data_IF_495495195123
#
_entry.id   IF_495495195123
#
_cell.length_a   1.000
_cell.length_b   1.000
_cell.length_c   1.000
_cell.angle_alpha   90.00
_cell.angle_beta   90.00
_cell.angle_gamma   90.00
#
_symmetry.space_group_name_H-M   'P 1'
#
loop_
_entity.id
_entity.type
_entity.pdbx_description
1 polymer ?
#
# COMPACT_ATOMS: atom_id res chain seq x y z
N UNK A 1 -14.93 -10.91 -2.86
CA UNK A 1 -13.80 -10.07 -2.68
C UNK A 1 -12.63 -10.62 -3.79
N UNK A 2 -12.56 -10.02 -4.74
CA UNK A 2 -10.83 -10.47 -5.53
C UNK A 2 -9.85 -10.00 -5.01
N UNK A 3 -8.84 -10.53 -4.84
CA UNK A 3 -7.41 -9.59 -3.96
C UNK A 3 -6.38 -10.22 -5.25
N UNK A 4 -5.60 -9.05 -5.39
CA UNK A 4 -4.69 -9.49 -6.15
C UNK A 4 -3.03 -8.39 -5.77
N UNK A 5 -2.41 -9.43 -5.33
CA UNK A 5 -1.38 -9.04 -4.93
C UNK A 5 -0.20 -8.28 -5.80
N UNK A 6 0.35 -7.19 -4.72
CA UNK A 6 0.98 -6.41 -5.65
C UNK A 6 2.63 -6.69 -5.45
N UNK A 7 3.00 -6.80 -6.63
CA UNK A 7 4.10 -7.00 -7.34
C UNK A 7 5.12 -6.35 -8.38
N UNK A 8 4.58 -5.34 -8.56
CA UNK A 8 5.15 -4.39 -9.43
C UNK A 8 4.73 -2.66 -8.95
N UNK A 9 5.70 -2.03 -9.21
CA UNK A 9 6.11 -0.30 -9.04
C UNK A 9 4.45 0.21 -9.47
N UNK A 10 4.51 0.08 -10.84
CA UNK A 10 2.77 0.65 -11.41
C UNK A 10 1.78 -0.23 -11.02
N UNK A 11 1.12 -1.01 -10.16
CA UNK A 11 0.30 -1.53 -10.14
C UNK A 11 -0.62 -1.24 -9.49
N UNK A 12 -0.05 -0.23 -8.13
CA UNK A 12 -1.24 0.68 -7.68
C UNK A 12 -1.43 2.09 -7.94
N UNK A 13 -2.86 2.47 -8.12
CA UNK A 13 -3.23 3.80 -8.76
C UNK A 13 -4.05 4.58 -7.61
N UNK A 14 -4.47 5.82 -7.99
CA UNK A 14 -4.96 6.80 -6.73
C UNK A 14 -6.58 6.44 -6.85
N UNK A 15 -7.23 5.80 -6.39
CA UNK A 15 -8.68 5.59 -6.02
C UNK A 15 -9.10 4.20 -5.85
N UNK A 16 -7.96 3.26 -5.80
CA UNK A 16 -8.17 1.58 -5.38
C UNK A 16 -8.17 1.56 -3.91
N UNK A 17 -8.53 0.14 -3.64
CA UNK A 17 -8.63 0.22 -2.24
C UNK A 17 -7.78 -1.05 -2.20
N UNK A 18 -6.62 -1.26 -0.91
CA UNK A 18 -5.63 -2.06 -0.28
C UNK A 18 -6.45 -2.24 0.83
N UNK A 19 -6.03 -4.01 0.68
CA UNK A 19 -5.72 -4.68 1.94
C UNK A 19 -4.06 -4.12 2.06
N UNK A 20 -3.97 -4.12 3.58
CA UNK A 20 -2.12 -3.58 4.12
C UNK A 20 -2.15 -4.15 5.37
N UNK A 21 -1.11 -4.97 5.88
CA UNK A 21 -0.61 -5.69 6.90
C UNK A 21 0.89 -5.20 7.40
N UNK A 22 1.43 -5.03 8.63
CA UNK A 22 2.30 -4.31 9.09
C UNK A 22 3.30 -4.49 10.18
N UNK A 23 4.20 -4.11 10.53
CA UNK A 23 4.52 -4.14 11.65
C UNK A 23 4.06 -2.35 12.29
N UNK A 24 3.73 -1.57 11.48
CA UNK A 24 3.21 -0.52 12.30
C UNK A 24 2.02 -0.13 12.34
N UNK A 25 1.29 -1.25 12.36
CA UNK A 25 -0.29 -1.45 12.28
C UNK A 25 -0.12 -2.82 13.13
N UNK A 26 0.71 -3.10 13.83
CA UNK A 26 0.66 -4.42 15.36
C UNK A 26 0.06 -5.47 14.04
N UNK A 27 0.68 -5.79 13.52
CA UNK A 27 0.17 -6.85 12.32
C UNK A 27 -1.27 -7.09 12.24
N UNK A 28 -2.35 -6.07 12.65
CA UNK A 28 -3.96 -6.18 12.32
C UNK A 28 -3.47 -5.40 10.60
N UNK A 29 -4.36 -6.17 9.71
CA UNK A 29 -4.93 -5.88 8.66
C UNK A 29 -5.96 -4.73 8.53
N UNK A 30 -5.85 -3.76 7.95
CA UNK A 30 -6.52 -2.66 7.72
C UNK A 30 -7.06 -2.64 5.77
N UNK A 31 -7.81 -1.89 5.71
CA UNK A 31 -8.42 -1.89 4.32
C UNK A 31 -8.47 -0.23 4.23
N UNK A 32 -7.72 0.53 3.03
CA UNK A 32 -8.00 1.70 3.08
C UNK A 32 -7.55 2.02 1.75
N UNK A 33 -8.24 3.22 1.02
CA UNK A 33 -8.68 3.56 -0.35
C UNK A 33 -7.28 4.93 -0.79
N UNK A 34 -6.36 3.93 -1.54
CA UNK A 34 -5.22 5.33 -1.84
C UNK A 34 -5.49 6.78 -2.39
N UNK A 35 -5.43 7.53 -1.71
CA UNK A 35 -5.59 9.11 -1.75
C UNK A 35 -4.08 9.63 -2.57
N UNK A 36 -3.48 8.99 -2.94
CA UNK A 36 -2.18 9.44 -3.89
C UNK A 36 -1.18 8.45 -4.15
N UNK A 37 -0.76 8.31 -5.77
CA UNK A 37 0.56 7.96 -5.76
C UNK A 37 1.34 9.32 -6.04
N UNK A 38 2.59 8.53 -6.02
CA UNK A 38 3.77 9.35 -6.36
C UNK A 38 4.01 9.58 -7.55
N UNK A 39 4.04 10.52 -8.48
CA UNK A 39 4.67 10.51 -9.97
C UNK A 39 5.30 9.23 -11.05
N UNK A 40 6.58 8.67 -9.44
CA UNK A 40 7.38 7.60 -9.84
C UNK A 40 6.72 6.11 -9.41
N UNK A 41 5.58 6.09 -8.08
CA UNK A 41 4.86 5.16 -7.94
C UNK A 41 5.44 4.48 -6.93
N UNK A 42 6.60 5.31 -5.76
CA UNK A 42 7.27 4.84 -5.36
C UNK A 42 6.51 5.08 -3.70
N UNK A 43 5.73 6.20 -3.60
CA UNK A 43 5.04 6.78 -2.52
C UNK A 43 3.54 6.45 -2.42
N UNK A 44 3.02 5.76 -2.04
CA UNK A 44 1.73 5.18 -1.86
C UNK A 44 1.30 5.91 -0.21
N UNK A 45 0.09 7.33 -0.43
CA UNK A 45 -0.05 7.89 0.97
C UNK A 45 -1.99 7.06 0.92
N UNK A 46 -2.38 6.56 1.79
CA UNK A 46 -3.72 6.15 2.18
C UNK A 46 -4.53 6.67 3.01
N UNK A 47 -3.61 7.52 4.16
CA UNK A 47 -4.48 8.24 5.21
C UNK A 47 -3.71 9.90 5.03
N UNK A 48 -3.70 10.61 4.50
CA UNK A 48 -3.35 12.16 4.52
C UNK A 48 -3.66 12.66 5.97
N UNK A 49 -4.37 12.59 6.50
CA UNK A 49 -4.62 13.32 7.91
C UNK A 49 -3.61 13.14 8.84
N UNK A 50 -3.88 11.39 8.96
CA UNK A 50 -3.10 10.39 9.71
C UNK A 50 -1.55 10.67 9.46
N UNK A 51 -0.98 11.22 8.02
CA UNK A 51 -0.03 11.47 7.54
C UNK A 51 0.83 9.68 7.39
N UNK A 52 -0.58 8.61 6.95
CA UNK A 52 -0.09 7.30 6.82
C UNK A 52 0.77 7.54 5.73
N UNK A 53 1.49 6.68 5.47
CA UNK A 53 2.31 6.43 3.80
C UNK A 53 3.30 5.05 3.75
N UNK A 54 3.70 4.84 2.42
CA UNK A 54 4.60 4.13 2.19
C UNK A 54 5.72 3.50 1.16
N UNK A 55 6.37 3.38 1.35
CA UNK A 55 7.54 3.15 -0.09
C UNK A 55 7.65 1.92 -0.72
N UNK A 56 6.61 2.19 -1.95
CA UNK A 56 6.10 0.73 -2.34
C UNK A 56 7.41 0.05 -3.06
N UNK A 57 8.55 0.74 -3.48
CA UNK A 57 9.90 0.14 -3.97
C UNK A 57 10.35 -0.66 -2.70
N UNK A 58 10.57 0.21 -1.49
CA UNK A 58 10.73 -0.51 -0.22
C UNK A 58 10.48 -1.95 0.25
N UNK A 59 8.49 -1.88 -0.02
CA UNK A 59 7.98 -3.21 0.13
C UNK A 59 8.27 -4.44 -0.81
N UNK A 60 8.45 -3.81 -2.20
CA UNK A 60 9.25 -4.94 -3.36
C UNK A 60 10.31 -5.30 -3.14
N UNK A 61 11.00 -4.52 -2.56
CA UNK A 61 12.06 -5.03 -1.77
C UNK A 61 12.76 -5.72 -0.81
N UNK A 62 11.37 -5.95 0.44
CA UNK A 62 11.42 -6.26 1.79
C UNK A 62 12.01 -5.63 2.83
N UNK A 63 12.49 -4.49 2.44
CA UNK A 63 12.76 -3.30 3.00
C UNK A 63 11.43 -2.38 4.22
N UNK A 64 10.23 -2.46 4.05
CA UNK A 64 9.27 -1.52 4.24
C UNK A 64 8.47 -2.39 5.61
N UNK A 65 8.01 -1.20 6.75
CA UNK A 65 6.91 -2.04 7.36
C UNK A 65 5.97 -2.59 7.11
N UNK A 66 5.78 -2.42 5.81
CA UNK A 66 4.71 -3.06 5.17
C UNK A 66 4.63 -4.86 4.83
N UNK A 67 4.35 -5.69 5.59
CA UNK A 67 4.44 -6.91 5.43
C UNK A 67 3.54 -7.50 4.09
N UNK A 68 2.31 -7.26 3.97
CA UNK A 68 1.22 -7.94 3.14
C UNK A 68 1.02 -6.64 2.09
N UNK A 69 0.36 -7.03 1.44
CA UNK A 69 -0.28 -5.53 0.19
C UNK A 69 -1.33 -6.38 -0.96
N UNK A 70 -2.18 -6.20 -0.58
CA UNK A 70 -3.42 -6.41 -1.88
C UNK A 70 -4.37 -5.43 -2.54
N UNK A 71 -4.72 -5.08 -3.81
CA UNK A 71 -5.71 -4.37 -4.69
C UNK A 71 -7.14 -5.85 -4.61
N UNK A 72 -8.04 -4.65 -3.63
CA UNK A 72 -9.64 -5.25 -3.80
C UNK A 72 -9.78 -4.85 -5.49
N UNK A 73 -10.48 -6.14 -5.91
CA UNK A 73 -11.13 -6.15 -7.50
C UNK A 73 -12.68 -6.64 -7.44
#
# INVERSE_FOLDING_TARGET
MNLEKVTKINQIKKGDTLIITGDTLKNEQIKAQIVKVSADGTEIIFNKRQNKFFNLGMFLSGNSWVKELSIVK
#
